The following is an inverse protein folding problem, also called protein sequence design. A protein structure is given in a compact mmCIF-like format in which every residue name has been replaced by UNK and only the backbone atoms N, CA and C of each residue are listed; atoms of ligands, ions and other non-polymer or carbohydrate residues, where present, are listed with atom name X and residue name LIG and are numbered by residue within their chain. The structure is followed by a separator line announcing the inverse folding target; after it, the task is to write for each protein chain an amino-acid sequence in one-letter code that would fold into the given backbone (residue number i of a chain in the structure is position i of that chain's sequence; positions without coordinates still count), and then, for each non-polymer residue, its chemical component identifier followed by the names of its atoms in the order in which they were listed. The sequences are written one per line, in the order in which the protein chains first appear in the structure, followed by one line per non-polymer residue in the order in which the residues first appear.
data_IF_253427519785
#
_entry.id   IF_253427519785
#
_cell.length_a   1.000
_cell.length_b   1.000
_cell.length_c   1.000
_cell.angle_alpha   90.00
_cell.angle_beta   90.00
_cell.angle_gamma   90.00
#
_symmetry.space_group_name_H-M   'P 1'
#
loop_
_entity.id
_entity.type
_entity.pdbx_description
1 polymer ?
#
# COMPACT_ATOMS: atom_id res chain seq x y z
N UNK A 1 -12.44 20.07 -11.40
CA UNK A 1 -11.32 18.96 -11.72
C UNK A 1 -11.11 17.73 -10.90
N UNK A 2 -10.83 16.64 -11.68
CA UNK A 2 -9.84 15.61 -11.01
C UNK A 2 -9.41 15.71 -10.16
N UNK A 3 -9.15 14.99 -8.77
CA UNK A 3 -7.98 15.29 -7.73
C UNK A 3 -7.23 15.11 -8.10
N UNK A 4 -5.67 15.67 -8.32
CA UNK A 4 -4.44 14.82 -8.80
C UNK A 4 -3.98 13.79 -7.57
N UNK A 5 -4.06 12.49 -7.86
CA UNK A 5 -3.36 11.99 -6.60
C UNK A 5 -2.31 11.77 -6.49
N UNK A 6 -1.69 11.38 -7.94
CA UNK A 6 -0.36 11.17 -7.83
C UNK A 6 0.58 12.59 -7.52
N UNK A 7 1.98 12.54 -6.76
CA UNK A 7 2.75 13.71 -6.53
C UNK A 7 4.00 13.33 -6.96
N UNK A 8 5.69 13.90 -6.30
CA UNK A 8 6.32 13.56 -6.28
C UNK A 8 6.80 12.36 -5.29
N UNK A 9 5.98 12.11 -4.34
CA UNK A 9 6.24 11.19 -3.50
C UNK A 9 4.71 10.30 -2.91
N UNK A 10 4.55 9.59 -4.04
CA UNK A 10 2.81 8.70 -3.80
C UNK A 10 1.91 9.45 -3.94
N UNK A 11 0.56 9.06 -3.13
CA UNK A 11 -0.62 9.42 -3.05
C UNK A 11 -0.58 10.13 -2.06
N UNK A 12 -1.15 11.72 -2.02
CA UNK A 12 -1.46 12.69 -0.69
C UNK A 12 -2.84 13.29 -0.83
N UNK A 13 -3.23 13.41 0.43
CA UNK A 13 -4.43 14.05 0.39
C UNK A 13 -5.08 13.49 2.66
N UNK A 14 -6.04 13.82 2.58
CA UNK A 14 -6.42 14.11 3.85
C UNK A 14 -7.17 12.55 4.19
N UNK A 15 -6.97 11.82 4.84
CA UNK A 15 -7.33 10.45 5.24
C UNK A 15 -8.80 10.48 5.37
N UNK A 16 -9.64 9.44 5.14
CA UNK A 16 -10.86 9.79 5.13
C UNK A 16 -12.01 10.74 4.15
N UNK A 17 -10.73 11.30 3.47
CA UNK A 17 -11.59 12.78 2.33
C UNK A 17 -10.82 12.10 1.64
N UNK A 18 -9.26 12.45 1.14
CA UNK A 18 -8.73 12.32 -0.32
C UNK A 18 -8.48 11.10 -0.48
N UNK A 19 -7.56 10.29 0.97
CA UNK A 19 -7.37 9.35 0.60
C UNK A 19 -8.57 8.40 1.39
N UNK A 20 -9.23 7.58 1.03
CA UNK A 20 -10.18 6.80 0.79
C UNK A 20 -10.20 5.30 1.30
N UNK A 21 -9.99 4.33 2.01
CA UNK A 21 -10.36 3.22 2.12
C UNK A 21 -10.90 2.18 0.14
N UNK A 22 -11.59 2.67 0.06
CA UNK A 22 -12.08 2.30 -0.83
C UNK A 22 -10.87 2.99 -2.24
N UNK A 23 -10.58 4.26 -1.96
CA UNK A 23 -9.12 4.40 -2.40
C UNK A 23 -7.97 3.29 -2.69
N UNK A 24 -7.59 2.93 -1.53
CA UNK A 24 -6.45 2.35 -1.23
C UNK A 24 -6.61 0.56 -1.69
N UNK A 25 -8.27 0.04 -1.82
CA UNK A 25 -8.36 -1.13 -2.07
C UNK A 25 -7.93 -0.90 -3.81
N UNK A 26 -8.48 0.10 -4.22
CA UNK A 26 -8.50 0.28 -5.57
C UNK A 26 -7.03 0.19 -5.92
N UNK A 27 -6.05 0.86 -5.29
CA UNK A 27 -4.93 1.02 -5.35
C UNK A 27 -4.12 -0.43 -5.41
N UNK A 28 -4.27 -1.18 -4.35
CA UNK A 28 -3.83 -2.55 -4.29
C UNK A 28 -4.40 -3.68 -5.20
N UNK A 29 -5.30 -3.40 -5.31
CA UNK A 29 -5.61 -4.18 -6.35
C UNK A 29 -5.21 -3.81 -8.00
N UNK A 30 -4.82 -2.65 -8.13
CA UNK A 30 -3.94 -2.20 -9.45
C UNK A 30 -2.72 -2.82 -9.44
N UNK A 31 -1.94 -2.31 -8.16
CA UNK A 31 -0.53 -3.31 -8.05
C UNK A 31 -0.62 -4.88 -8.54
N UNK A 32 -1.13 -5.55 -7.49
CA UNK A 32 -1.20 -6.34 -7.22
C UNK A 32 -1.47 -7.12 -8.64
N UNK A 33 -1.91 -6.47 -9.89
CA UNK A 33 -2.63 -6.73 -11.38
C UNK A 33 -1.34 -6.53 -12.18
N UNK A 34 -0.59 -5.70 -12.15
CA UNK A 34 0.35 -4.67 -12.57
C UNK A 34 1.93 -6.05 -12.34
N UNK A 35 1.58 -6.48 -11.16
CA UNK A 35 2.59 -7.83 -10.83
C UNK A 35 2.10 -9.06 -11.07
N UNK A 36 1.36 -8.57 -11.82
CA UNK A 36 0.46 -10.64 -12.22
C UNK A 36 0.57 -11.30 -11.14
N UNK A 37 -0.09 -10.79 -9.88
CA UNK A 37 -0.08 -11.33 -8.74
C UNK A 37 1.57 -11.02 -8.20
N UNK A 38 2.00 -12.12 -7.06
CA UNK A 38 3.24 -11.81 -6.52
C UNK A 38 3.36 -11.57 -5.18
N UNK A 39 4.66 -11.66 -4.54
CA UNK A 39 4.74 -11.13 -3.38
C UNK A 39 4.71 -9.73 -2.58
N UNK A 40 3.81 -8.74 -2.02
CA UNK A 40 4.30 -7.87 -1.67
C UNK A 40 4.08 -7.10 -0.23
N UNK A 41 5.17 -6.14 0.00
CA UNK A 41 5.39 -5.96 1.00
C UNK A 41 4.29 -4.48 1.60
N UNK A 42 3.86 -5.07 2.44
CA UNK A 42 3.21 -3.09 3.21
C UNK A 42 3.23 -3.02 4.83
N UNK A 43 3.72 -1.89 4.85
CA UNK A 43 3.97 -1.21 6.51
C UNK A 43 3.24 0.21 6.47
N UNK A 44 3.70 0.83 7.47
CA UNK A 44 2.53 2.39 7.68
C UNK A 44 3.61 2.80 8.89
N UNK A 45 3.40 3.90 8.75
CA UNK A 45 3.58 5.12 9.92
C UNK A 45 2.92 5.13 11.30
N UNK A 46 3.39 6.55 11.59
CA UNK A 46 2.98 6.66 13.47
C UNK A 46 1.43 7.10 12.99
N UNK A 47 1.07 7.84 11.88
CA UNK A 47 -0.40 8.02 11.62
C UNK A 47 -1.71 7.12 12.11
N UNK A 48 -2.62 7.92 12.72
CA UNK A 48 -3.71 7.15 13.52
C UNK A 48 -4.51 6.25 11.95
N UNK A 49 -4.41 7.15 11.12
CA UNK A 49 -5.31 5.93 10.03
C UNK A 49 -4.04 4.99 9.52
N UNK A 50 -3.10 4.76 9.50
CA UNK A 50 -2.43 3.41 9.10
C UNK A 50 -2.89 2.02 8.52
N UNK A 51 -3.00 1.75 10.42
CA UNK A 51 -3.57 0.34 10.27
C UNK A 51 -4.84 0.11 9.67
N UNK A 52 -6.00 1.03 9.29
CA UNK A 52 -6.92 1.05 8.56
C UNK A 52 -6.53 0.96 6.78
N UNK A 53 -5.62 1.95 6.90
CA UNK A 53 -5.41 1.97 5.42
C UNK A 53 -4.37 0.76 4.66
N UNK A 54 -3.35 0.03 5.49
CA UNK A 54 -2.84 -0.63 5.04
C UNK A 54 -3.94 -2.46 5.78
N UNK A 55 -4.81 -2.58 6.06
CA UNK A 55 -5.93 -3.44 5.84
C UNK A 55 -6.70 -3.26 4.97
N UNK A 56 -7.15 -1.79 4.39
CA UNK A 56 -7.55 -1.71 3.19
C UNK A 56 -7.05 -2.19 1.87
N UNK A 57 -5.99 -1.50 1.94
CA UNK A 57 -4.62 -1.99 0.54
C UNK A 57 -4.38 -3.39 0.37
N UNK A 58 -4.38 -3.49 1.44
CA UNK A 58 -4.22 -5.23 1.92
C UNK A 58 -4.88 -6.22 1.35
N UNK A 59 -6.57 -5.66 1.55
CA UNK A 59 -7.48 -6.61 0.73
C UNK A 59 -7.33 -6.47 -0.44
N UNK A 60 -6.99 -5.06 -0.81
CA UNK A 60 -7.09 -5.31 -2.74
C UNK A 60 -5.76 -5.82 -3.43
N UNK A 61 -5.00 -5.86 -2.93
CA UNK A 61 -3.74 -6.17 -2.79
C UNK A 61 -4.20 -8.17 -3.12
N UNK A 62 -4.81 -8.56 -1.85
CA UNK A 62 -5.48 -10.14 -1.27
C UNK A 62 -6.40 -10.44 -2.79
N UNK A 63 -7.00 -9.57 -2.88
CA UNK A 63 -7.68 -10.48 -3.90
C UNK A 63 -7.91 -9.78 -5.35
N UNK A 64 -6.97 -9.29 -5.74
CA UNK A 64 -6.65 -9.37 -7.37
C UNK A 64 -4.82 -10.64 -6.74
N UNK A 65 -4.96 -11.53 -6.29
CA UNK A 65 -3.84 -12.47 -6.44
C UNK A 65 -2.53 -12.79 -5.98
N UNK A 66 -2.51 -11.15 -5.08
CA UNK A 66 -1.02 -11.25 -4.45
C UNK A 66 -1.04 -11.78 -3.20
N UNK A 67 0.06 -12.28 -2.75
CA UNK A 67 0.76 -12.38 -1.82
C UNK A 67 0.97 -11.40 -0.45
N UNK A 68 0.57 -10.84 0.60
CA UNK A 68 0.50 -9.81 1.26
C UNK A 68 1.12 -9.99 2.80
N UNK A 69 2.51 -9.63 2.69
CA UNK A 69 3.21 -9.40 4.08
C UNK A 69 3.39 -8.05 4.93
N UNK A 70 2.73 -7.74 5.33
CA UNK A 70 1.99 -6.64 6.50
C UNK A 70 3.32 -6.72 7.48
N UNK A 71 4.37 -5.82 7.39
CA UNK A 71 5.40 -5.23 8.15
C UNK A 71 4.64 -4.64 9.43
N UNK A 72 3.65 -3.59 9.45
CA UNK A 72 3.26 -3.16 10.52
C UNK A 72 3.86 -1.72 10.44
N UNK A 73 3.66 -1.35 12.17
CA UNK A 73 4.20 -0.08 11.86
C UNK A 73 6.04 -0.09 12.40
N UNK A 74 6.17 0.95 11.10
CA UNK A 74 7.60 0.93 10.39
C UNK A 74 8.39 1.59 9.93
N UNK A 75 9.18 2.67 10.07
CA UNK A 75 9.74 3.62 9.35
C UNK A 75 10.22 3.29 8.07
N UNK A 76 9.49 4.07 7.02
CA UNK A 76 9.77 3.78 5.24
C UNK A 76 10.87 2.98 4.94
N UNK A 77 12.29 3.11 5.43
CA UNK A 77 13.52 2.62 5.42
C UNK A 77 13.84 1.28 5.01
N UNK A 78 12.37 0.80 6.57
CA UNK A 78 12.24 -0.44 7.09
C UNK A 78 11.44 -1.47 5.96
N UNK A 79 10.61 -0.45 5.43
CA UNK A 79 9.94 -1.49 4.16
C UNK A 79 10.15 -1.00 3.17
N UNK A 80 11.29 -0.49 2.57
CA UNK A 80 12.07 -0.64 1.51
C UNK A 80 12.75 -1.80 1.73
N UNK A 81 13.91 -1.62 2.93
CA UNK A 81 14.70 -3.06 3.21
C UNK A 81 14.07 -4.65 3.34
N UNK A 82 12.81 -4.52 3.72
CA UNK A 82 11.84 -5.99 3.96
C UNK A 82 11.81 -6.68 2.42
N UNK A 83 11.27 -5.69 1.58
CA UNK A 83 11.10 -5.61 -0.46
C UNK A 83 12.37 -6.88 -0.32
N UNK A 84 13.71 -6.19 -0.56
CA UNK A 84 14.76 -7.08 -1.09
C UNK A 84 14.98 -8.13 0.18
N UNK A 85 14.75 -8.28 1.25
CA UNK A 85 15.24 -8.76 2.25
C UNK A 85 13.90 -10.62 2.33
N UNK A 86 13.16 -10.07 1.35
CA UNK A 86 11.98 -11.08 1.12
C UNK A 86 12.09 -11.44 -0.38
N UNK A 87 12.80 -11.13 -1.05
CA UNK A 87 12.90 -11.30 -2.76
C UNK A 87 11.71 -10.97 -3.44
N UNK A 88 10.54 -9.99 -2.45
CA UNK A 88 9.55 -9.43 -2.88
C UNK A 88 9.54 -8.56 -3.90
N UNK A 89 8.19 -9.22 -4.81
CA UNK A 89 7.97 -7.76 -6.39
C UNK A 89 7.85 -6.24 -6.23
N UNK A 90 7.02 -6.16 -4.98
CA UNK A 90 6.91 -4.96 -4.40
C UNK A 90 6.84 -4.60 -3.02
N UNK A 91 6.66 -2.94 -3.13
CA UNK A 91 5.97 -2.87 -1.97
C UNK A 91 5.14 -1.39 -1.28
N UNK A 92 4.42 -1.02 -0.51
CA UNK A 92 3.87 0.17 -0.18
C UNK A 92 3.98 0.69 0.72
N UNK A 93 3.46 1.42 1.56
CA UNK A 93 3.68 2.49 2.59
C UNK A 93 2.81 3.87 2.29
#
# INVERSE_FOLDING_TARGET
MKPKLFGSSGIRGLANKDITTTLAQHVGAAIATMNQGGQIVVGYDARISGPMLEMALSSGLNAAGADVIQVGLVPTPVTAWMIVETGSDAGVE
#
